data_IF_347690799021
#
_entry.id   IF_347690799021
#
_cell.length_a   1.000
_cell.length_b   1.000
_cell.length_c   1.000
_cell.angle_alpha   90.00
_cell.angle_beta   90.00
_cell.angle_gamma   90.00
#
_symmetry.space_group_name_H-M   'P 1'
#
loop_
_entity.id
_entity.type
_entity.pdbx_description
1 polymer ?
#
# COMPACT_ATOMS: atom_id res chain seq x y z
N UNK A 1 -18.91 -2.57 -13.66
CA UNK A 1 -17.49 -2.61 -12.89
C UNK A 1 -17.91 -3.64 -11.55
N UNK A 2 -16.89 -4.63 -11.86
CA UNK A 2 -16.93 -5.83 -10.54
C UNK A 2 -16.50 -5.04 -9.69
N UNK A 3 -16.98 -5.30 -8.23
CA UNK A 3 -16.73 -4.73 -7.51
C UNK A 3 -14.64 -5.06 -6.48
N UNK A 4 -14.17 -3.92 -7.03
CA UNK A 4 -12.73 -4.06 -6.65
C UNK A 4 -12.27 -4.67 -5.09
N UNK A 5 -13.10 -4.49 -4.78
CA UNK A 5 -12.99 -4.70 -3.01
C UNK A 5 -13.42 -6.08 -2.86
N UNK A 6 -14.18 -7.18 -3.53
CA UNK A 6 -14.77 -8.41 -3.64
C UNK A 6 -13.47 -9.20 -3.88
N UNK A 7 -13.26 -10.35 -2.37
CA UNK A 7 -11.94 -11.15 -2.44
C UNK A 7 -12.56 -11.83 -3.60
N UNK A 8 -11.62 -12.61 -4.00
CA UNK A 8 -11.90 -14.03 -5.20
C UNK A 8 -12.67 -14.42 -4.41
N UNK A 9 -13.90 -15.43 -5.19
CA UNK A 9 -14.87 -16.09 -4.90
C UNK A 9 -14.18 -17.36 -4.11
N UNK A 10 -14.87 -17.38 -3.00
CA UNK A 10 -14.32 -18.37 -2.20
C UNK A 10 -14.84 -19.23 -2.45
N UNK A 11 -13.53 -20.68 -2.85
CA UNK A 11 -13.73 -22.17 -3.41
C UNK A 11 -14.15 -22.50 -2.76
N UNK A 12 -15.14 -23.26 -3.29
CA UNK A 12 -16.19 -24.01 -2.41
C UNK A 12 -15.76 -25.20 -1.65
N UNK A 13 -15.82 -25.05 -0.48
CA UNK A 13 -15.61 -25.69 0.33
C UNK A 13 -14.15 -26.03 1.46
N UNK A 14 -14.18 -26.54 2.56
CA UNK A 14 -13.26 -27.05 3.50
C UNK A 14 -12.46 -28.11 2.52
N UNK A 15 -11.58 -27.88 1.20
CA UNK A 15 -10.28 -28.43 0.87
C UNK A 15 -9.43 -28.80 1.98
N UNK A 16 -9.31 -29.80 2.48
CA UNK A 16 -8.31 -30.39 3.70
C UNK A 16 -7.13 -30.39 3.23
N UNK A 17 -6.86 -29.37 4.33
CA UNK A 17 -5.10 -28.26 4.25
C UNK A 17 -4.36 -29.56 4.25
N UNK A 18 -3.51 -29.32 3.11
CA UNK A 18 -2.59 -30.62 2.42
C UNK A 18 -1.44 -30.17 3.65
N UNK A 19 -1.02 -30.96 4.70
CA UNK A 19 0.28 -30.45 5.40
C UNK A 19 0.00 -29.74 6.12
N UNK A 20 -0.43 -29.64 7.64
CA UNK A 20 -0.47 -28.96 8.45
C UNK A 20 0.18 -27.61 8.65
N UNK A 21 0.79 -26.80 8.03
CA UNK A 21 1.43 -25.62 7.60
C UNK A 21 0.28 -24.66 7.69
N UNK A 22 0.26 -23.01 8.61
CA UNK A 22 -0.37 -22.55 8.22
C UNK A 22 0.55 -21.18 6.84
N UNK A 23 -0.07 -20.95 5.63
CA UNK A 23 0.32 -20.11 4.73
C UNK A 23 1.40 -18.91 5.48
N UNK A 24 2.46 -18.58 4.74
CA UNK A 24 2.82 -17.31 5.40
C UNK A 24 2.88 -16.31 3.91
N UNK A 25 2.07 -15.40 4.84
CA UNK A 25 1.81 -14.06 4.11
C UNK A 25 2.61 -12.91 4.07
N UNK A 26 2.90 -12.27 3.38
CA UNK A 26 3.06 -10.86 3.65
C UNK A 26 2.19 -9.57 3.11
N UNK A 27 2.07 -9.05 3.71
CA UNK A 27 1.58 -7.99 3.35
C UNK A 27 2.36 -6.05 2.85
N UNK A 28 1.90 -5.64 2.28
CA UNK A 28 2.53 -4.38 2.30
C UNK A 28 1.13 -3.27 2.56
N UNK A 29 1.72 -2.21 3.62
CA UNK A 29 0.49 -1.78 3.75
C UNK A 29 0.76 0.22 3.66
N UNK A 30 -0.17 0.74 2.82
CA UNK A 30 -0.15 2.37 2.74
C UNK A 30 -0.18 3.10 3.77
N UNK A 31 0.51 3.74 4.37
CA UNK A 31 0.81 4.52 5.71
C UNK A 31 -0.35 5.37 5.60
N UNK A 32 -0.88 5.50 4.32
CA UNK A 32 -2.71 6.51 4.34
C UNK A 32 -3.88 5.73 4.28
N UNK A 33 -3.47 4.29 4.11
CA UNK A 33 -4.68 3.17 4.15
C UNK A 33 -4.92 3.21 6.10
N UNK A 34 -5.35 1.62 6.47
CA UNK A 34 -5.40 1.44 7.47
C UNK A 34 -4.67 1.75 8.65
N UNK A 35 -4.63 2.00 9.66
CA UNK A 35 -4.13 2.18 10.86
C UNK A 35 -3.54 1.20 11.53
N UNK A 36 -2.12 0.43 11.54
CA UNK A 36 -1.41 -0.71 11.66
C UNK A 36 -1.67 -0.91 13.72
N UNK A 37 -2.37 0.30 14.08
CA UNK A 37 -2.18 0.42 15.86
C UNK A 37 -3.01 -0.47 16.07
N UNK A 38 -2.85 -1.20 17.34
CA UNK A 38 -3.15 -2.10 17.79
C UNK A 38 -3.77 -3.65 17.03
N UNK A 39 -3.70 -3.39 16.11
CA UNK A 39 -3.07 -4.72 14.95
C UNK A 39 -2.12 -4.97 14.90
N UNK A 40 -0.66 -4.96 15.09
CA UNK A 40 0.36 -5.18 14.35
C UNK A 40 1.76 -5.13 15.66
N UNK A 41 2.06 -5.89 15.77
CA UNK A 41 3.18 -6.46 17.15
C UNK A 41 4.58 -5.44 16.69
N UNK A 42 4.95 -5.26 17.47
CA UNK A 42 6.68 -4.40 16.81
C UNK A 42 7.42 -5.47 16.39
N UNK A 43 7.34 -6.69 16.31
CA UNK A 43 7.78 -7.74 15.25
C UNK A 43 7.20 -7.78 13.81
N UNK A 44 6.37 -6.87 13.52
CA UNK A 44 5.38 -6.51 12.55
C UNK A 44 4.50 -7.49 12.06
N UNK A 45 4.32 -8.14 12.55
CA UNK A 45 3.42 -9.23 12.66
C UNK A 45 2.10 -8.95 13.19
N UNK A 46 0.89 -9.34 12.30
CA UNK A 46 -0.31 -9.27 12.87
C UNK A 46 -0.77 -10.24 14.05
N UNK A 47 -1.37 -9.03 15.25
CA UNK A 47 -1.56 -9.65 15.80
C UNK A 47 -2.59 -11.40 16.61
N UNK A 48 -3.60 -11.17 15.22
CA UNK A 48 -4.76 -11.84 15.43
C UNK A 48 -4.47 -13.18 13.83
N UNK A 49 -3.63 -12.80 13.68
CA UNK A 49 -2.83 -13.69 12.30
C UNK A 49 -1.30 -13.70 12.26
N UNK A 50 -1.01 -14.61 13.15
CA UNK A 50 1.17 -14.62 13.65
C UNK A 50 1.45 -15.18 12.21
N UNK A 51 0.73 -15.73 11.07
CA UNK A 51 1.29 -16.60 9.49
C UNK A 51 1.49 -14.66 8.67
N UNK A 52 1.37 -13.89 9.35
CA UNK A 52 0.98 -12.77 8.19
C UNK A 52 1.76 -11.47 8.86
N UNK A 53 3.25 -11.12 8.19
CA UNK A 53 3.63 -9.96 8.36
C UNK A 53 3.74 -8.85 7.51
N UNK A 54 3.41 -7.76 8.46
CA UNK A 54 3.21 -6.71 7.32
C UNK A 54 4.25 -5.65 7.45
N UNK A 55 4.43 -5.06 6.30
CA UNK A 55 5.51 -4.29 5.87
C UNK A 55 4.91 -2.93 5.37
N UNK A 56 5.15 -1.48 6.05
CA UNK A 56 4.83 -0.23 5.92
C UNK A 56 5.48 0.52 4.72
N UNK A 57 4.61 1.03 3.75
CA UNK A 57 5.58 1.66 2.64
C UNK A 57 4.36 2.73 2.69
N UNK A 58 5.20 4.05 2.48
CA UNK A 58 4.83 5.02 2.06
C UNK A 58 3.62 5.80 1.01
N UNK A 59 3.42 4.43 0.42
CA UNK A 59 2.26 4.39 -0.69
C UNK A 59 1.88 2.86 -1.66
N UNK A 60 1.04 2.96 -1.79
CA UNK A 60 0.86 1.21 -2.45
C UNK A 60 1.53 1.51 -4.10
N UNK A 61 1.25 2.82 -4.51
CA UNK A 61 1.46 2.85 -5.79
C UNK A 61 2.96 2.85 -6.03
N UNK A 62 3.86 3.15 -4.89
CA UNK A 62 4.84 2.79 -5.01
C UNK A 62 5.83 1.36 -5.60
N UNK A 63 4.78 1.09 -4.95
CA UNK A 63 5.21 -1.08 -5.19
C UNK A 63 5.16 -1.33 -6.67
N UNK A 64 6.30 -2.14 -6.83
CA UNK A 64 6.70 -2.63 -8.29
C UNK A 64 6.23 -4.35 -7.98
N UNK A 65 6.08 -4.55 -9.17
CA UNK A 65 5.61 -6.16 -9.06
C UNK A 65 6.57 -6.85 -8.89
N UNK A 66 7.76 -6.60 -9.39
CA UNK A 66 9.35 -7.39 -8.89
C UNK A 66 9.58 -7.69 -7.46
N UNK A 67 8.77 -6.35 -6.42
CA UNK A 67 8.94 -6.96 -5.06
C UNK A 67 7.79 -7.95 -5.35
N UNK A 68 6.47 -8.08 -5.08
CA UNK A 68 5.71 -9.30 -4.89
C UNK A 68 6.28 -10.52 -5.28
N UNK A 69 6.72 -10.72 -6.63
CA UNK A 69 6.85 -11.56 -6.88
C UNK A 69 8.36 -12.25 -6.64
N UNK A 70 9.65 -11.42 -5.60
CA UNK A 70 10.43 -11.38 -4.99
C UNK A 70 10.44 -12.01 -3.75
N UNK A 71 9.25 -11.82 -3.18
CA UNK A 71 8.74 -12.26 -1.90
C UNK A 71 7.65 -14.03 -1.88
N UNK A 72 6.75 -13.91 -2.75
CA UNK A 72 7.05 -15.51 -3.69
C UNK A 72 7.99 -16.18 -3.55
N UNK A 73 8.97 -15.77 -4.18
CA UNK A 73 9.79 -16.51 -4.62
C UNK A 73 11.27 -16.75 -3.25
N UNK A 74 10.62 -16.01 -2.20
CA UNK A 74 11.54 -16.06 -0.89
C UNK A 74 10.83 -17.00 -0.09
N UNK A 75 9.87 -17.63 -0.30
CA UNK A 75 9.00 -18.67 0.56
C UNK A 75 7.71 -17.85 1.23
N UNK A 76 6.79 -16.77 0.54
CA UNK A 76 5.89 -16.12 0.93
C UNK A 76 4.81 -17.27 0.11
N UNK A 77 3.93 -17.88 0.89
CA UNK A 77 2.79 -18.44 0.45
C UNK A 77 1.68 -17.76 -0.44
N UNK A 78 1.48 -16.24 0.00
CA UNK A 78 0.81 -15.35 -0.35
C UNK A 78 1.06 -13.76 -0.01
N UNK A 79 0.57 -12.78 -0.67
CA UNK A 79 0.62 -11.62 -1.03
C UNK A 79 0.07 -10.79 -1.38
N UNK A 80 0.00 -9.11 0.08
CA UNK A 80 -1.11 -8.25 -0.94
C UNK A 80 -0.86 -7.17 -0.89
N UNK A 81 -1.07 -6.02 -1.10
CA UNK A 81 -0.80 -5.16 -1.25
C UNK A 81 -2.37 -4.06 -0.56
N UNK A 82 -2.06 -3.49 0.48
CA UNK A 82 -3.26 -2.47 1.20
C UNK A 82 -3.28 -1.04 0.50
N UNK A 83 -4.06 -0.51 -0.15
CA UNK A 83 -3.73 0.99 -0.29
C UNK A 83 -4.90 1.74 -0.15
N UNK A 84 -5.05 2.98 0.18
CA UNK A 84 -6.29 3.60 0.37
C UNK A 84 -7.83 3.40 -0.50
N UNK A 85 -8.87 3.55 -0.63
CA UNK A 85 -9.47 3.39 -0.72
C UNK A 85 -10.06 3.89 -2.03
N UNK A 86 -10.47 3.34 -3.29
CA UNK A 86 -10.63 3.69 -4.51
C UNK A 86 -11.20 5.16 -4.64
N UNK A 87 -10.33 6.18 -5.22
CA UNK A 87 -11.22 7.46 -5.77
C UNK A 87 -10.53 8.45 -4.29
N UNK A 88 -10.19 7.97 -2.97
CA UNK A 88 -9.21 8.75 -2.12
C UNK A 88 -8.55 8.64 -1.55
N UNK A 89 -7.71 8.07 -2.55
CA UNK A 89 -5.98 7.91 -2.53
C UNK A 89 -5.33 9.15 -1.81
N UNK A 90 -4.52 9.71 -0.73
CA UNK A 90 -3.56 10.84 -0.60
C UNK A 90 -2.64 10.70 -1.88
N UNK A 91 -2.11 10.12 -2.16
CA UNK A 91 -1.49 10.37 -3.48
C UNK A 91 -1.76 10.45 -4.76
N UNK A 92 -3.14 10.47 -4.64
CA UNK A 92 -4.32 11.02 -6.00
C UNK A 92 -4.60 9.81 -6.54
N UNK A 93 -3.53 8.59 -7.45
CA UNK A 93 -3.76 7.46 -8.29
C UNK A 93 -2.81 6.35 -7.46
N UNK A 94 -2.02 6.32 -6.43
CA UNK A 94 -1.36 5.48 -6.25
C UNK A 94 -2.02 4.17 -5.68
N UNK A 95 -3.20 3.89 -5.98
CA UNK A 95 -4.11 2.83 -5.27
C UNK A 95 -4.82 2.27 -7.00
N UNK A 96 -4.90 2.85 -7.90
CA UNK A 96 -5.17 2.76 -9.06
C UNK A 96 -4.20 1.97 -9.60
N UNK A 97 -2.93 2.83 -9.65
CA UNK A 97 -1.54 2.41 -10.62
C UNK A 97 -1.24 0.60 -9.76
N UNK A 98 -1.49 0.61 -8.34
CA UNK A 98 -0.82 -0.88 -7.86
C UNK A 98 -2.09 -2.14 -8.57
N UNK A 99 -3.41 -1.43 -7.97
CA UNK A 99 -4.71 -2.72 -9.10
C UNK A 99 -4.08 -2.90 -10.30
N UNK A 100 -4.03 -2.00 -11.22
CA UNK A 100 -3.52 -2.29 -12.64
C UNK A 100 -2.08 -2.59 -12.65
N UNK A 101 -0.97 -2.59 -11.67
CA UNK A 101 -0.07 -3.49 -12.10
C UNK A 101 -0.54 -4.35 -11.31
N UNK A 102 -1.05 -5.59 -10.57
CA UNK A 102 -1.23 -6.64 -10.04
C UNK A 102 -2.08 -7.17 -10.97
N UNK A 103 -2.94 -6.31 -11.49
CA UNK A 103 -3.64 -7.11 -12.60
C UNK A 103 -2.84 -7.52 -14.24
N UNK A 104 -1.88 -7.08 -14.31
CA UNK A 104 -1.20 -7.49 -15.29
C UNK A 104 0.01 -7.97 -14.62
N UNK A 105 0.68 -8.60 -13.67
CA UNK A 105 1.04 -9.26 -12.92
C UNK A 105 0.53 -10.61 -12.96
N UNK A 106 -1.09 -10.64 -12.24
CA UNK A 106 -1.43 -12.21 -12.28
C UNK A 106 -1.37 -13.04 -14.02
N UNK A 107 -1.30 -12.12 -14.71
CA UNK A 107 -1.27 -12.78 -16.14
C UNK A 107 0.01 -13.05 -16.39
N UNK A 108 1.03 -12.39 -15.94
CA UNK A 108 2.15 -12.91 -16.18
C UNK A 108 2.58 -14.02 -14.98
N UNK A 109 1.81 -13.97 -14.09
CA UNK A 109 2.38 -15.81 -13.35
C UNK A 109 1.41 -16.76 -14.02
N UNK A 110 -0.14 -16.40 -14.42
CA UNK A 110 -0.65 -17.71 -15.09
C UNK A 110 0.53 -17.81 -16.27
N UNK A 111 1.16 -17.58 -17.05
CA UNK A 111 1.98 -18.02 -18.10
C UNK A 111 2.99 -18.85 -17.46
N UNK A 112 3.65 -18.11 -16.62
CA UNK A 112 4.67 -18.80 -15.45
C UNK A 112 3.74 -19.89 -14.68
N UNK A 113 2.95 -20.50 -14.55
CA UNK A 113 2.22 -21.75 -14.06
C UNK A 113 2.42 -21.11 -12.27
N UNK A 114 2.64 -20.16 -12.28
CA UNK A 114 2.28 -19.87 -10.62
C UNK A 114 0.59 -19.37 -10.22
N UNK A 115 0.38 -20.20 -9.71
CA UNK A 115 -1.39 -19.47 -8.84
C UNK A 115 -1.58 -18.17 -8.70
N UNK A 116 -1.95 -17.34 -9.94
CA UNK A 116 -2.41 -15.91 -9.31
C UNK A 116 -3.17 -14.99 -8.67
N UNK A 117 -3.72 -16.37 -7.96
CA UNK A 117 -4.51 -15.87 -6.33
C UNK A 117 -3.73 -15.65 -5.08
N UNK A 118 -2.63 -16.13 -5.71
CA UNK A 118 -1.27 -15.79 -4.20
C UNK A 118 -1.21 -14.18 -4.37
N UNK A 119 -1.36 -13.52 -4.64
CA UNK A 119 -1.34 -12.07 -4.81
C UNK A 119 -2.24 -11.68 -5.09
N UNK A 120 -3.09 -10.83 -4.17
CA UNK A 120 -4.15 -10.02 -4.23
C UNK A 120 -3.84 -8.00 -4.26
N UNK A 121 -4.93 -7.29 -4.34
CA UNK A 121 -4.79 -5.89 -3.36
C UNK A 121 -5.89 -5.79 -2.78
N UNK A 122 -5.85 -5.00 -1.83
CA UNK A 122 -7.45 -4.39 -1.00
C UNK A 122 -7.05 -3.08 -0.93
N UNK A 123 -8.08 -2.65 -0.45
CA UNK A 123 -8.51 -0.96 -0.78
C UNK A 123 -9.23 -0.71 0.87
N UNK A 124 -9.03 -0.15 1.98
CA UNK A 124 -9.39 0.25 2.95
C UNK A 124 -8.66 1.16 3.65
N UNK A 125 -10.06 2.21 4.27
CA UNK A 125 -9.61 3.62 4.98
C UNK A 125 -9.02 3.62 6.01
N UNK A 126 -9.03 4.62 7.23
CA UNK A 126 -8.01 4.84 7.82
C UNK A 126 -8.75 3.79 9.33
N UNK A 127 -10.22 4.00 9.49
CA UNK A 127 -10.58 3.71 10.14
C UNK A 127 -11.37 1.80 10.23
N UNK A 128 -11.20 1.11 9.03
CA UNK A 128 -11.87 0.39 8.94
C UNK A 128 -10.72 -1.28 8.98
N UNK A 129 -10.31 -1.22 10.47
CA UNK A 129 -9.28 -2.27 10.72
C UNK A 129 -9.90 -3.22 10.98
N UNK A 130 -11.92 -3.31 11.40
CA UNK A 130 -11.83 -4.77 11.27
C UNK A 130 -12.66 -5.30 10.12
N UNK A 131 -12.81 -4.85 9.33
CA UNK A 131 -12.77 -5.18 7.31
C UNK A 131 -11.79 -5.50 6.74
N UNK A 132 -10.74 -4.74 7.40
CA UNK A 132 -9.31 -5.21 6.94
C UNK A 132 -8.80 -6.57 7.27
N UNK A 133 -8.65 -6.82 8.73
CA UNK A 133 -8.45 -7.83 9.16
C UNK A 133 -9.25 -9.12 8.96
N UNK A 134 -10.80 -8.76 8.98
CA UNK A 134 -11.44 -9.94 7.77
C UNK A 134 -10.62 -10.55 6.42
N UNK A 135 -10.43 -8.99 5.76
CA UNK A 135 -10.43 -9.38 4.41
C UNK A 135 -8.79 -10.50 4.63
N UNK A 136 -7.58 -9.86 5.59
CA UNK A 136 -6.82 -10.56 5.41
C UNK A 136 -6.82 -11.98 6.02
N UNK A 137 -7.47 -12.35 6.87
CA UNK A 137 -8.13 -13.80 6.97
C UNK A 137 -8.34 -14.37 5.82
N UNK A 138 -9.73 -13.97 5.54
CA UNK A 138 -10.03 -14.54 4.24
C UNK A 138 -9.22 -14.84 2.96
N UNK A 139 -8.12 -13.75 2.82
CA UNK A 139 -7.00 -14.18 1.90
C UNK A 139 -6.23 -15.07 2.29
N UNK A 140 -5.80 -15.31 3.72
CA UNK A 140 -4.85 -16.44 4.38
C UNK A 140 -5.74 -17.77 4.36
N UNK A 141 -7.03 -17.60 4.42
CA UNK A 141 -7.70 -19.26 4.29
C UNK A 141 -7.38 -19.49 2.66
N UNK A 142 -8.10 -18.24 1.78
CA UNK A 142 -7.54 -18.81 0.58
C UNK A 142 -6.35 -19.63 -0.09
N UNK A 143 -5.29 -18.83 0.17
CA UNK A 143 -4.30 -19.21 -0.17
C UNK A 143 -3.51 -20.79 0.69
N UNK A 144 -4.37 -20.94 1.90
CA UNK A 144 -4.43 -22.44 2.29
C UNK A 144 -4.89 -23.46 1.47
N UNK A 145 -6.09 -23.16 0.76
CA UNK A 145 -6.65 -24.05 -0.06
C UNK A 145 -6.17 -24.20 -1.20
N UNK A 146 -5.25 -23.41 -1.81
CA UNK A 146 -4.24 -23.21 -2.91
C UNK A 146 -3.62 -24.69 -2.86
N UNK A 147 -3.18 -25.08 -4.19
CA UNK A 147 -1.98 -26.53 -4.05
C UNK A 147 -0.66 -25.75 -3.77
N UNK A 148 -0.13 -26.71 -3.07
CA UNK A 148 1.55 -25.84 -2.95
C UNK A 148 2.39 -25.53 -3.49
N UNK A 149 3.14 -23.87 -3.47
CA UNK A 149 4.01 -23.18 -4.21
C UNK A 149 4.72 -24.52 -4.45
N UNK A 150 5.71 -24.29 -6.09
CA UNK A 150 6.55 -24.74 -6.10
C UNK A 150 7.55 -24.45 -5.04
N UNK A 151 8.90 -25.62 -4.97
CA UNK A 151 9.46 -25.68 -3.71
C UNK A 151 10.13 -24.14 -4.03
N UNK A 152 10.95 -23.40 -3.53
CA UNK A 152 11.24 -21.60 -3.44
C UNK A 152 13.05 -22.33 -4.00
N UNK A 153 13.20 -21.44 -4.73
CA UNK A 153 14.71 -21.67 -4.99
C UNK A 153 15.84 -21.52 -3.71
N UNK A 154 16.72 -22.61 -4.20
CA UNK A 154 17.30 -22.58 -2.80
C UNK A 154 18.24 -21.01 -2.89
N UNK A 155 17.86 -20.51 -1.50
CA UNK A 155 18.58 -19.01 -1.35
C UNK A 155 20.17 -19.12 -1.32
N UNK A 156 21.09 -18.35 -2.51
CA UNK A 156 22.11 -18.12 -2.16
C UNK A 156 22.74 -17.98 -0.39
N UNK A 157 23.51 -18.14 -0.15
CA UNK A 157 23.85 -18.05 0.98
C UNK A 157 24.11 -16.68 1.00
N UNK A 158 23.31 -16.05 1.70
CA UNK A 158 23.43 -14.89 1.83
C UNK A 158 24.86 -14.40 2.36
N UNK A 159 25.39 -13.18 1.09
CA UNK A 159 26.97 -12.71 1.02
C UNK A 159 27.20 -12.36 2.26
N UNK A 160 28.06 -12.89 2.76
CA UNK A 160 28.21 -12.03 4.23
C UNK A 160 28.89 -10.55 4.17
N UNK A 161 27.63 -9.86 4.67
CA UNK A 161 27.80 -8.27 4.55
C UNK A 161 28.68 -7.72 4.29
N UNK A 162 29.14 -7.42 2.87
CA UNK A 162 30.40 -6.40 2.84
C UNK A 162 29.73 -5.15 3.93
N UNK A 163 30.57 -4.99 5.06
CA UNK A 163 30.07 -3.79 5.75
C UNK A 163 29.94 -2.10 4.40
N UNK A 164 28.50 -1.64 5.17
CA UNK A 164 28.56 -0.09 4.38
C UNK A 164 29.72 0.46 4.48
N UNK A 165 30.14 0.93 3.64
CA UNK A 165 31.24 1.71 3.96
C UNK A 165 30.45 2.79 4.40
N UNK A 166 31.21 3.61 5.50
CA UNK A 166 30.49 4.70 5.96
C UNK A 166 30.56 5.75 4.80
N UNK A 167 29.18 6.28 4.88
CA UNK A 167 28.90 7.00 3.91
C UNK A 167 29.90 8.65 4.17
N UNK A 168 31.25 8.59 2.91
CA UNK A 168 31.87 9.78 3.94
C UNK A 168 30.94 11.16 4.33
N UNK A 169 31.01 11.90 5.44
CA UNK A 169 30.43 13.02 6.14
C UNK A 169 30.79 13.64 4.37
N UNK A 170 29.86 14.23 4.35
CA UNK A 170 30.13 15.52 3.20
C UNK A 170 30.12 17.02 4.27
N UNK A 171 31.40 17.44 3.52
CA UNK A 171 31.82 18.58 4.50
C UNK A 171 30.97 19.51 3.73
N UNK A 172 30.36 19.93 4.82
CA UNK A 172 29.02 21.37 4.61
C UNK A 172 29.35 22.40 3.43
N UNK A 173 28.36 22.25 2.76
CA UNK A 173 28.78 23.45 1.40
C UNK A 173 27.88 24.29 2.10
N UNK A 174 28.51 25.36 2.80
CA UNK A 174 28.42 26.51 3.34
C UNK A 174 27.25 27.35 2.07
N UNK A 175 25.45 27.36 2.46
CA UNK A 175 24.72 27.95 1.64
C UNK A 175 25.65 29.73 1.50
N UNK A 176 25.40 29.94 0.10
CA UNK A 176 25.53 31.59 -0.11
C UNK A 176 24.36 31.79 0.42
N UNK A 177 25.04 33.32 0.80
CA UNK A 177 24.47 34.27 2.17
C UNK A 177 23.21 34.96 0.96
N UNK A 178 21.75 34.95 1.88
CA UNK A 178 21.04 35.68 1.89
C UNK A 178 21.23 36.81 1.84
N UNK A 179 21.30 37.51 0.07
CA UNK A 179 21.08 39.11 0.03
C UNK A 179 19.55 39.42 0.11
N UNK A 180 18.85 40.30 1.37
CA UNK A 180 18.25 41.26 1.74
C UNK A 180 17.81 41.60 0.45
N UNK A 181 16.58 41.35 0.04
CA UNK A 181 15.94 42.54 -1.32
C UNK A 181 14.23 42.52 -0.63
N UNK A 182 13.49 43.49 -0.45
CA UNK A 182 12.10 43.67 0.19
C UNK A 182 11.79 44.46 -0.81
N UNK A 183 10.64 43.92 -1.32
CA UNK A 183 9.84 44.07 -1.77
C UNK A 183 8.61 43.33 -2.36
N UNK A 184 7.72 43.85 -1.25
CA UNK A 184 6.17 43.60 -1.83
C UNK A 184 5.59 44.54 -1.87
N UNK A 185 5.01 44.89 -3.58
CA UNK A 185 3.93 46.01 -3.91
C UNK A 185 2.79 46.02 -2.99
N UNK A 186 2.60 46.96 -2.39
CA UNK A 186 1.13 47.45 -2.07
C UNK A 186 -0.02 47.39 -2.72
N UNK A 187 -1.03 46.54 -1.94
CA UNK A 187 -2.32 45.85 -3.15
C UNK A 187 -3.54 47.59 -3.61
N UNK A 188 -3.98 47.17 -4.10
CA UNK A 188 -4.62 48.34 -5.06
C UNK A 188 -5.93 48.42 -3.57
N UNK A 189 -5.54 49.82 -3.63
CA UNK A 189 -6.63 50.58 -2.20
C UNK A 189 -7.97 50.52 -2.72
N UNK A 190 -9.31 50.12 -2.06
CA UNK A 190 -10.51 50.25 -2.45
C UNK A 190 -11.47 51.73 -2.41
N UNK A 191 -11.55 51.69 -3.38
CA UNK A 191 -11.97 53.26 -3.35
C UNK A 191 -13.15 53.10 -2.66
N UNK A 192 -13.21 54.46 -1.89
CA UNK A 192 -14.95 54.67 -1.49
C UNK A 192 -15.05 55.90 -1.89
N UNK A 193 -16.29 55.22 -2.80
CA UNK A 193 -17.46 56.37 -3.67
C UNK A 193 -18.90 56.58 -2.65
N UNK A 194 -19.09 56.88 -1.92
CA UNK A 194 -20.45 57.40 -1.67
C UNK A 194 -21.37 58.23 -2.51
N UNK A 195 -22.55 58.15 -1.78
CA UNK A 195 -23.12 59.41 -2.29
C UNK A 195 -24.60 58.91 -2.84
N UNK A 196 -25.46 59.18 -2.67
CA UNK A 196 -26.67 59.83 -2.41
C UNK A 196 -28.01 59.06 -3.04
N UNK A 197 -29.37 59.28 -1.93
CA UNK A 197 -30.61 59.37 -1.82
C UNK A 197 -31.21 59.63 -2.81
N UNK A 198 -32.15 58.90 -2.80
CA UNK A 198 -33.41 59.23 -3.83
C UNK A 198 -34.54 58.62 -3.67
N UNK A 199 -35.54 59.10 -2.76
CA UNK A 199 -36.45 58.98 -2.29
C UNK A 199 -38.08 58.77 -3.26
N UNK A 200 -39.09 57.94 -3.19
CA UNK A 200 -40.43 58.41 -3.42
C UNK A 200 -40.45 56.64 -3.96
N UNK A 201 -42.27 56.41 -3.96
CA UNK A 201 -43.30 56.48 -3.55
C UNK A 201 -44.55 55.98 -4.26
N UNK A 202 -45.30 55.00 -3.65
CA UNK A 202 -46.65 54.82 -3.88
C UNK A 202 -47.24 54.01 -5.00
N UNK A 203 -47.41 53.09 -4.71
CA UNK A 203 -48.60 52.59 -4.92
C UNK A 203 -49.11 50.73 -4.50
#
# INVERSE_FOLDING_TARGET
>A
MPDVNTPPPAAAGPGAAAGGRRPRIIGFLCDWAVSAEGIVGDDGTMRDLPNVSLIKVPCSGFMRPAWLEFALRNGADGVFVCGCPLGDCFNRLGNNLIRDRVVQMRRRLERQKVQPDRVTTIFYGLHDQAEFVRAVREFSEHVAALPAPAPARPRPPAAAGTPAKPAAAGEGQAAPGAAAGSGVPPAPGAAAGGGAKGSGGSS
#
